data_IF_530686428548
#
_entry.id   IF_530686428548
#
_cell.length_a   1.000
_cell.length_b   1.000
_cell.length_c   1.000
_cell.angle_alpha   90.00
_cell.angle_beta   90.00
_cell.angle_gamma   90.00
#
_symmetry.space_group_name_H-M   'P 1'
#
loop_
_entity.id
_entity.type
_entity.pdbx_description
1 polymer ?
#
# COMPACT_ATOMS: atom_id res chain seq x y z
N UNK A 1 12.02 14.35 2.99
CA UNK A 1 10.88 13.77 2.33
C UNK A 1 10.69 12.83 1.35
N UNK A 2 11.01 13.36 0.25
CA UNK A 2 10.15 12.01 -0.83
C UNK A 2 11.34 10.85 -0.64
N UNK A 3 12.74 11.22 -0.84
CA UNK A 3 13.55 10.85 -0.71
C UNK A 3 13.64 9.17 0.02
N UNK A 4 13.13 9.43 1.30
CA UNK A 4 13.18 8.55 2.13
C UNK A 4 12.22 7.12 1.71
N UNK A 5 11.20 8.13 1.20
CA UNK A 5 9.93 7.00 0.37
C UNK A 5 10.38 6.26 -0.57
N UNK A 6 11.07 7.46 -1.95
CA UNK A 6 11.32 6.80 -2.71
C UNK A 6 12.23 5.47 -2.75
N UNK A 7 13.24 5.51 -1.63
CA UNK A 7 13.99 4.11 -1.31
C UNK A 7 13.59 2.87 -0.57
N UNK A 8 12.15 3.38 0.26
CA UNK A 8 11.27 2.47 0.41
C UNK A 8 10.80 1.68 -0.41
N UNK A 9 9.96 2.59 -1.16
CA UNK A 9 9.38 2.12 -2.52
C UNK A 9 10.10 0.81 -3.33
N UNK A 10 10.81 1.70 -3.68
CA UNK A 10 12.44 1.50 -4.95
C UNK A 10 12.87 -0.04 -4.35
N UNK A 11 12.89 -0.14 -3.13
CA UNK A 11 13.50 -1.68 -2.43
C UNK A 11 12.59 -2.59 -2.71
N UNK A 12 10.85 -2.09 -2.21
CA UNK A 12 10.23 -2.93 -1.93
C UNK A 12 10.09 -3.55 -3.23
N UNK A 13 9.85 -2.45 -4.38
CA UNK A 13 9.54 -3.00 -5.97
C UNK A 13 10.79 -3.69 -6.54
N UNK A 14 12.04 -3.80 -6.32
CA UNK A 14 12.75 -4.60 -6.46
C UNK A 14 12.67 -6.10 -6.33
N UNK A 15 12.34 -6.26 -4.99
CA UNK A 15 12.03 -7.73 -4.28
C UNK A 15 11.08 -8.62 -5.01
N UNK A 16 9.79 -7.79 -5.82
CA UNK A 16 9.04 -7.97 -7.01
C UNK A 16 9.06 -8.33 -7.87
N UNK A 17 9.91 -7.44 -8.49
CA UNK A 17 10.75 -7.81 -9.93
C UNK A 17 11.64 -8.66 -9.32
N UNK A 18 12.71 -9.45 -8.80
CA UNK A 18 12.95 -10.37 -8.67
C UNK A 18 12.30 -11.41 -8.45
N UNK A 19 10.94 -11.66 -8.51
CA UNK A 19 10.05 -12.90 -7.91
C UNK A 19 9.49 -12.92 -10.20
N UNK A 20 9.83 -12.20 -10.43
CA UNK A 20 8.98 -11.85 -11.95
C UNK A 20 8.00 -11.47 -12.10
N UNK A 21 7.74 -10.40 -11.30
CA UNK A 21 6.23 -9.92 -11.20
C UNK A 21 6.40 -8.74 -12.37
N UNK A 22 5.19 -8.53 -12.91
CA UNK A 22 4.50 -7.42 -14.07
C UNK A 22 4.48 -6.03 -13.26
N UNK A 23 4.97 -5.17 -13.27
CA UNK A 23 4.83 -4.15 -12.73
C UNK A 23 4.54 -2.26 -13.14
N UNK A 24 3.55 -2.37 -12.73
CA UNK A 24 3.21 -0.91 -13.04
C UNK A 24 2.74 0.10 -11.66
N UNK A 25 3.77 1.59 -12.13
CA UNK A 25 3.99 2.19 -10.71
C UNK A 25 3.55 3.62 -11.11
N UNK A 26 2.97 4.69 -10.34
CA UNK A 26 2.60 6.08 -10.97
C UNK A 26 2.28 6.53 -9.45
N UNK A 27 4.05 7.26 -9.17
CA UNK A 27 3.40 7.53 -7.66
C UNK A 27 3.84 9.05 -8.08
N UNK A 28 2.84 9.95 -7.01
CA UNK A 28 2.60 11.39 -7.24
C UNK A 28 1.97 11.48 -5.71
N UNK A 29 3.64 12.66 -5.34
CA UNK A 29 3.15 13.08 -3.39
C UNK A 29 3.43 14.26 -4.02
N UNK A 30 2.56 15.74 -3.08
CA UNK A 30 2.42 16.98 -3.19
C UNK A 30 4.11 17.36 -2.27
N UNK A 31 4.46 18.30 -2.86
CA UNK A 31 5.94 18.58 -1.84
C UNK A 31 5.79 18.83 -1.16
N UNK A 32 4.90 19.45 -0.20
CA UNK A 32 4.76 19.85 1.07
C UNK A 32 3.91 18.62 1.69
N UNK A 33 4.65 17.59 2.64
CA UNK A 33 3.24 16.48 3.25
C UNK A 33 3.20 16.82 4.39
N UNK A 34 1.96 17.25 4.99
CA UNK A 34 1.38 17.45 6.27
C UNK A 34 1.55 15.96 7.33
N UNK A 35 1.58 14.85 6.38
CA UNK A 35 1.57 13.42 7.08
C UNK A 35 3.30 13.35 7.08
N UNK A 36 3.82 12.74 8.26
CA UNK A 36 4.61 12.13 8.58
C UNK A 36 5.86 11.30 7.80
N UNK A 37 7.04 11.47 7.30
CA UNK A 37 7.40 10.31 6.08
C UNK A 37 7.30 8.41 6.60
N UNK A 38 7.65 8.83 8.54
CA UNK A 38 7.19 7.41 8.91
C UNK A 38 5.92 7.33 8.58
N UNK A 39 4.89 7.63 8.94
CA UNK A 39 3.63 7.02 8.36
C UNK A 39 3.27 6.88 6.66
N UNK A 40 3.78 7.73 6.11
CA UNK A 40 3.66 7.57 4.57
C UNK A 40 4.40 6.45 4.43
N UNK A 41 5.35 5.72 5.11
CA UNK A 41 6.17 4.62 4.31
C UNK A 41 5.54 3.21 4.84
N UNK A 42 4.68 4.02 6.56
CA UNK A 42 4.16 2.71 7.17
C UNK A 42 3.09 2.38 6.19
N UNK A 43 2.25 3.08 5.53
CA UNK A 43 1.31 2.54 4.62
C UNK A 43 1.34 1.77 3.27
N UNK A 44 2.86 2.77 2.82
CA UNK A 44 3.50 2.12 0.96
C UNK A 44 3.98 0.54 1.86
N UNK A 45 4.85 0.67 2.80
CA UNK A 45 5.39 -0.68 3.25
C UNK A 45 4.23 -1.90 3.76
N UNK A 46 3.52 -1.18 4.13
CA UNK A 46 2.58 -2.59 4.38
C UNK A 46 1.42 -3.03 3.74
N UNK A 47 1.38 -1.98 2.59
CA UNK A 47 0.26 -2.51 1.52
C UNK A 47 1.53 -3.24 0.61
N UNK A 48 2.34 -3.11 0.24
CA UNK A 48 3.72 -3.50 -0.58
C UNK A 48 3.49 -5.08 -0.20
N UNK A 49 4.09 -4.85 1.29
CA UNK A 49 4.38 -6.34 2.24
C UNK A 49 3.38 -7.65 1.57
N UNK A 50 2.38 -6.89 2.12
CA UNK A 50 0.73 -7.65 2.14
C UNK A 50 0.89 -8.34 0.47
N UNK A 51 1.45 -7.47 -0.59
CA UNK A 51 1.42 -7.74 -1.90
C UNK A 51 1.87 -8.94 -2.10
N UNK A 52 3.52 -8.44 -1.55
CA UNK A 52 4.68 -9.28 -2.33
C UNK A 52 4.11 -10.85 -1.71
N UNK A 53 4.00 -10.87 -0.40
CA UNK A 53 3.70 -12.35 0.34
C UNK A 53 2.60 -12.94 -0.76
N UNK A 54 1.44 -12.37 -1.03
CA UNK A 54 0.83 -12.56 -1.85
C UNK A 54 0.95 -13.19 -3.19
N UNK A 55 1.77 -12.06 -4.07
CA UNK A 55 2.53 -12.89 -5.47
C UNK A 55 3.45 -13.97 -4.96
N UNK A 56 3.87 -14.36 -3.90
CA UNK A 56 4.68 -15.82 -4.09
C UNK A 56 3.30 -16.81 -4.05
N UNK A 57 2.24 -17.08 -4.14
CA UNK A 57 1.76 -18.18 -4.07
C UNK A 57 0.84 -17.83 -5.75
N UNK A 58 0.96 -17.09 -6.34
CA UNK A 58 0.15 -17.29 -7.63
C UNK A 58 1.49 -17.12 -9.05
N UNK A 59 0.88 -18.20 -9.92
CA UNK A 59 2.11 -18.12 -11.10
C UNK A 59 1.90 -16.36 -12.03
N UNK A 60 0.15 -16.01 -11.97
CA UNK A 60 0.39 -14.89 -12.98
C UNK A 60 0.63 -13.82 -11.55
N UNK A 61 1.82 -13.23 -11.72
CA UNK A 61 2.39 -12.00 -10.64
C UNK A 61 2.00 -10.62 -11.33
N UNK A 62 0.89 -9.99 -10.61
CA UNK A 62 0.83 -8.29 -11.31
C UNK A 62 0.24 -7.54 -10.11
N UNK A 63 1.85 -6.64 -10.57
CA UNK A 63 1.67 -5.92 -9.07
C UNK A 63 1.36 -3.53 -9.47
N UNK A 64 0.16 -2.99 -9.30
CA UNK A 64 0.24 -2.10 -9.63
C UNK A 64 0.40 -0.98 -8.09
N UNK A 65 0.86 -0.08 -8.46
CA UNK A 65 1.50 0.94 -7.24
C UNK A 65 1.06 2.21 -7.58
N UNK A 66 0.08 3.25 -6.96
CA UNK A 66 -0.17 4.61 -7.15
C UNK A 66 -0.67 4.85 -6.58
N UNK A 67 -0.38 6.45 -6.38
CA UNK A 67 -0.65 7.72 -5.58
C UNK A 67 -0.99 8.67 -6.33
N UNK A 68 -1.95 9.32 -5.77
CA UNK A 68 -2.58 10.56 -6.18
C UNK A 68 -2.93 11.46 -5.09
N UNK A 69 -2.70 12.88 -5.78
CA UNK A 69 -3.10 13.91 -5.08
C UNK A 69 -4.11 14.94 -5.39
N UNK A 70 -5.15 15.18 -4.70
CA UNK A 70 -6.25 16.08 -5.58
C UNK A 70 -7.01 17.22 -4.30
N UNK A 71 -7.24 18.40 -4.40
CA UNK A 71 -7.38 19.14 -3.58
C UNK A 71 -7.77 18.28 -1.91
N UNK A 72 -6.09 18.30 -1.62
CA UNK A 72 -5.75 17.87 -0.26
C UNK A 72 -5.89 17.00 0.20
N UNK A 73 -6.16 15.81 -0.79
CA UNK A 73 -7.01 14.55 -0.44
C UNK A 73 -5.68 13.55 -1.14
N UNK A 74 -4.87 12.40 -0.33
CA UNK A 74 -3.69 11.86 -0.91
C UNK A 74 -4.32 10.55 -0.97
N UNK A 75 -4.68 9.29 -2.18
CA UNK A 75 -4.67 8.67 -1.98
C UNK A 75 -4.12 7.69 -2.59
N UNK A 76 -3.50 6.36 -2.04
CA UNK A 76 -2.36 5.63 -1.98
C UNK A 76 -3.56 4.29 -2.60
N UNK A 77 -3.10 3.55 -3.75
CA UNK A 77 -3.14 2.21 -4.38
C UNK A 77 -2.79 1.20 -4.47
N UNK A 78 -2.76 0.31 -4.08
CA UNK A 78 -1.66 -1.21 -4.21
C UNK A 78 -2.69 -2.64 -4.46
N UNK A 79 -2.75 -2.83 -5.96
CA UNK A 79 -3.78 -3.79 -6.43
C UNK A 79 -2.52 -4.84 -6.63
N UNK A 80 -2.74 -6.20 -6.41
CA UNK A 80 -2.55 -7.20 -6.79
C UNK A 80 -2.74 -8.51 -7.15
N UNK A 81 -2.31 -9.38 -8.09
CA UNK A 81 -2.80 -10.42 -7.79
C UNK A 81 -2.56 -11.14 -7.10
N UNK A 82 -3.42 -12.49 -6.77
CA UNK A 82 -3.18 -13.33 -5.71
C UNK A 82 -3.52 -15.10 -5.82
N UNK A 83 -4.27 -15.65 -4.83
CA UNK A 83 -4.12 -17.28 -5.38
C UNK A 83 -5.39 -17.21 -4.55
N UNK A 84 -6.57 -17.42 -4.66
CA UNK A 84 -7.61 -17.59 -3.74
C UNK A 84 -7.39 -18.97 -3.13
N UNK A 85 -6.83 -20.13 -3.80
CA UNK A 85 -6.78 -21.20 -3.34
C UNK A 85 -5.17 -21.30 -2.10
N UNK A 86 -4.58 -20.76 -1.87
CA UNK A 86 -3.51 -21.02 -1.29
C UNK A 86 -4.01 -21.27 0.35
N UNK A 87 -3.52 -22.16 1.01
CA UNK A 87 -3.76 -22.02 2.23
C UNK A 87 -3.04 -21.21 3.22
N UNK A 88 -2.20 -20.77 2.87
CA UNK A 88 -1.39 -19.71 3.20
C UNK A 88 -2.41 -18.14 3.47
N UNK A 89 -3.31 -17.86 2.30
CA UNK A 89 -4.26 -17.08 2.57
C UNK A 89 -4.76 -16.89 3.83
N UNK A 90 -5.56 -18.10 4.41
CA UNK A 90 -6.26 -18.27 5.46
C UNK A 90 -5.08 -18.11 6.77
N UNK A 91 -4.09 -18.86 6.73
CA UNK A 91 -3.30 -18.49 7.83
C UNK A 91 -2.49 -16.86 7.81
N UNK A 92 -2.48 -15.96 6.56
CA UNK A 92 -2.08 -15.14 6.91
C UNK A 92 -3.21 -13.82 7.18
N UNK A 93 -4.49 -14.55 7.44
CA UNK A 93 -5.64 -13.18 7.90
C UNK A 93 -4.88 -12.61 9.24
N UNK A 94 -4.13 -12.89 10.40
CA UNK A 94 -3.98 -12.79 11.75
C UNK A 94 -2.41 -11.46 10.82
N UNK A 95 -1.93 -12.16 9.96
CA UNK A 95 -0.83 -11.40 9.93
C UNK A 95 -1.32 -10.21 9.08
N UNK A 96 -2.08 -10.04 8.10
CA UNK A 96 -2.74 -9.23 7.43
C UNK A 96 -3.24 -7.81 7.99
N UNK A 97 -4.03 -8.70 9.39
CA UNK A 97 -4.69 -7.91 10.17
C UNK A 97 -3.71 -7.45 11.02
N UNK A 98 -2.36 -7.38 11.38
CA UNK A 98 -1.62 -6.99 11.88
C UNK A 98 -0.39 -5.50 11.18
N UNK A 99 -0.90 -5.93 10.07
CA UNK A 99 -0.04 -5.08 8.67
C UNK A 99 -1.04 -3.53 8.63
N UNK A 100 -2.14 -4.13 7.90
CA UNK A 100 -3.33 -2.89 8.02
C UNK A 100 -3.82 -2.45 9.35
N UNK A 101 -3.88 -2.65 10.09
CA UNK A 101 -3.93 -2.25 11.99
C UNK A 101 -3.34 -1.03 11.72
N UNK A 102 -1.97 -1.23 11.35
CA UNK A 102 -0.83 -0.33 11.58
C UNK A 102 -1.07 0.63 10.24
N UNK A 103 -1.82 0.52 9.60
CA UNK A 103 -2.24 1.45 8.14
C UNK A 103 -3.27 2.40 8.83
N UNK A 104 -3.88 1.52 9.33
CA UNK A 104 -5.28 2.07 9.97
C UNK A 104 -5.28 2.85 10.80
N UNK A 105 -4.40 2.68 11.76
CA UNK A 105 -3.41 3.46 12.66
C UNK A 105 -2.86 4.91 12.20
N UNK A 106 -2.20 4.95 11.32
CA UNK A 106 -1.37 5.78 10.54
C UNK A 106 -2.53 6.60 10.33
N UNK A 107 -3.62 6.09 9.03
CA UNK A 107 -4.70 6.91 8.53
C UNK A 107 -5.33 7.99 9.16
N UNK A 108 -5.97 7.30 10.67
CA UNK A 108 -7.04 7.51 11.26
C UNK A 108 -5.65 9.07 11.70
N UNK A 109 -4.88 9.25 12.35
CA UNK A 109 -4.11 10.23 12.51
C UNK A 109 -4.26 11.52 11.64
N UNK A 110 -4.84 11.33 10.51
CA UNK A 110 -5.05 12.47 9.35
C UNK A 110 -6.59 12.51 8.76
N UNK A 111 -7.18 11.84 9.60
CA UNK A 111 -8.89 11.75 9.65
C UNK A 111 -9.26 11.05 7.73
N UNK A 112 -7.98 10.18 7.86
CA UNK A 112 -8.50 9.04 6.47
C UNK A 112 -9.18 7.55 6.96
N UNK A 113 -9.08 6.95 5.97
CA UNK A 113 -9.64 5.62 5.59
C UNK A 113 -9.13 4.92 4.74
N UNK A 114 -9.38 3.50 5.35
CA UNK A 114 -8.69 2.59 4.24
C UNK A 114 -9.89 1.41 3.77
N UNK A 115 -9.42 0.79 2.54
CA UNK A 115 -10.36 0.24 2.23
C UNK A 115 -10.01 -1.33 1.12
N UNK A 116 -10.31 -1.85 1.50
CA UNK A 116 -9.41 -3.44 0.96
C UNK A 116 -11.21 -4.26 0.20
N UNK A 117 -10.20 -5.03 -0.80
CA UNK A 117 -11.71 -5.30 -1.49
C UNK A 117 -11.06 -6.53 -2.37
N UNK A 118 -11.30 -8.01 -2.76
CA UNK A 118 -11.25 -8.64 -3.80
C UNK A 118 -12.27 -9.21 -4.15
N UNK A 119 -11.54 -9.82 -5.69
CA UNK A 119 -12.11 -10.02 -7.21
C UNK A 119 -11.56 -11.88 -6.52
N UNK A 120 -12.10 -12.97 -7.45
CA UNK A 120 -11.35 -13.77 -7.53
C UNK A 120 -9.88 -14.23 -7.90
N UNK A 121 -8.78 -13.25 -8.49
CA UNK A 121 -7.56 -12.99 -9.02
C UNK A 121 -6.88 -11.82 -8.28
N UNK A 122 -7.53 -10.84 -7.94
CA UNK A 122 -7.15 -9.33 -7.52
C UNK A 122 -7.53 -9.01 -6.51
N UNK A 123 -6.26 -8.34 -5.35
CA UNK A 123 -6.45 -8.08 -4.13
C UNK A 123 -6.55 -6.16 -4.41
N UNK A 124 -7.17 -6.04 -3.83
CA UNK A 124 -7.36 -4.13 -3.70
C UNK A 124 -6.65 -3.58 -2.19
N UNK A 125 -5.88 -2.53 -2.34
CA UNK A 125 -6.20 -2.20 -0.77
C UNK A 125 -5.89 -0.43 -1.35
N UNK A 126 -6.82 0.35 -0.78
CA UNK A 126 -6.67 1.72 -0.43
C UNK A 126 -6.59 2.86 0.44
N UNK A 127 -5.59 3.45 0.72
CA UNK A 127 -5.80 4.60 1.89
C UNK A 127 -6.45 6.17 1.39
N UNK A 128 -7.40 6.69 1.99
CA UNK A 128 -7.09 7.52 2.20
C UNK A 128 -6.94 8.94 2.78
N UNK A 129 -6.34 9.47 2.52
CA UNK A 129 -6.04 10.64 3.71
C UNK A 129 -5.52 11.95 3.49
N UNK A 130 -6.27 12.70 4.26
CA UNK A 130 -6.41 14.71 4.30
C UNK A 130 -4.68 14.80 4.62
N UNK A 131 -3.88 15.76 3.45
CA UNK A 131 -3.02 16.13 3.60
C UNK A 131 -3.31 18.01 4.01
N UNK A 132 -3.81 18.56 5.32
CA UNK A 132 -4.04 19.44 5.20
C UNK A 132 -4.15 19.51 7.08
N UNK A 133 -2.77 20.88 7.10
CA UNK A 133 -2.48 20.52 8.73
C UNK A 133 -3.87 21.40 9.51
N UNK A 134 -4.95 21.71 8.83
CA UNK A 134 -6.08 22.59 9.45
C UNK A 134 -6.41 21.50 9.79
N UNK A 135 -6.49 20.30 9.54
CA UNK A 135 -7.66 19.07 10.06
C UNK A 135 -7.12 18.38 11.36
N UNK A 136 -5.78 19.18 11.24
CA UNK A 136 -4.94 18.46 12.95
C UNK A 136 -5.08 18.74 14.30
N UNK A 137 -5.92 19.93 14.26
CA UNK A 137 -5.97 20.59 15.74
C UNK A 137 -6.72 20.06 16.06
#
# INVERSE_FOLDING_TARGET
GNDDIDCILNYKLSVAEDMGTEIFSDIYLPNKLAITTFDITTIFGNFLDNAINALQFTDDKRLTVKSAYNKGIIKISVENTYNPESPTDKNREGEHGLGLLSVKHAVEKYNGIIKTSQTDKMFYANAIIYNDNSQKS
#
